data_IF_966151423339
#
_entry.id   IF_966151423339
#
_cell.length_a   1.000
_cell.length_b   1.000
_cell.length_c   1.000
_cell.angle_alpha   90.00
_cell.angle_beta   90.00
_cell.angle_gamma   90.00
#
_symmetry.space_group_name_H-M   'P 1'
#
loop_
_entity.id
_entity.type
_entity.pdbx_description
1 polymer ?
#
# COMPACT_ATOMS: atom_id res chain seq x y z
N UNK A 1 25.70 44.19 29.75
CA UNK A 1 24.43 43.63 29.43
C UNK A 1 23.98 43.70 30.71
N UNK A 2 22.72 43.79 30.61
CA UNK A 2 22.15 43.33 32.49
C UNK A 2 21.67 42.78 33.02
N UNK A 3 22.05 42.22 34.56
CA UNK A 3 21.91 41.15 35.00
C UNK A 3 20.45 40.59 34.86
N UNK A 4 19.36 41.41 35.04
CA UNK A 4 18.09 40.89 34.62
C UNK A 4 17.75 40.95 33.43
N UNK A 5 18.21 41.45 32.19
CA UNK A 5 18.10 40.33 30.66
C UNK A 5 18.73 39.52 31.08
N UNK A 6 20.01 38.87 31.79
CA UNK A 6 20.45 37.44 31.79
C UNK A 6 18.86 36.85 31.83
N UNK A 7 18.89 36.77 33.24
CA UNK A 7 17.60 36.12 33.74
C UNK A 7 16.35 35.85 33.02
N UNK A 8 15.53 36.91 32.02
CA UNK A 8 14.76 37.12 31.04
C UNK A 8 15.09 36.17 29.94
N UNK A 9 16.28 36.10 29.20
CA UNK A 9 16.27 35.34 28.51
C UNK A 9 16.76 33.43 28.99
N UNK A 10 17.27 33.83 30.06
CA UNK A 10 17.77 32.33 30.62
C UNK A 10 16.14 31.66 31.27
N UNK A 11 14.78 32.16 31.50
CA UNK A 11 13.69 31.91 32.09
C UNK A 11 12.34 31.60 30.55
N UNK A 12 13.16 32.64 28.98
CA UNK A 12 12.22 32.17 28.08
C UNK A 12 12.91 31.15 27.62
N UNK A 13 14.12 30.68 27.75
CA UNK A 13 15.32 29.12 27.06
C UNK A 13 14.43 27.98 28.06
N UNK A 14 14.61 28.63 29.16
CA UNK A 14 13.90 27.33 30.20
C UNK A 14 12.28 27.21 29.75
N UNK A 15 11.61 27.58 29.62
CA UNK A 15 10.08 27.74 29.18
C UNK A 15 9.73 27.32 27.61
N UNK A 16 10.88 27.54 26.52
CA UNK A 16 10.56 27.09 25.30
C UNK A 16 11.27 25.84 25.33
N UNK A 17 12.42 25.28 25.84
CA UNK A 17 13.02 24.19 26.34
C UNK A 17 12.40 22.77 27.10
N UNK A 18 11.75 23.04 28.17
CA UNK A 18 10.95 22.57 28.92
C UNK A 18 9.09 22.51 28.13
N UNK A 19 8.96 23.65 27.29
CA UNK A 19 7.68 23.06 26.29
C UNK A 19 8.46 21.96 25.08
N UNK A 20 9.64 21.77 24.95
CA UNK A 20 9.78 20.94 23.98
C UNK A 20 10.44 19.62 24.68
N UNK A 21 10.48 20.02 25.84
CA UNK A 21 10.63 18.00 26.85
C UNK A 21 9.29 17.71 27.64
N UNK A 22 8.28 18.42 27.56
CA UNK A 22 7.22 18.38 27.72
C UNK A 22 6.43 17.56 27.11
N UNK A 23 6.36 18.45 25.56
CA UNK A 23 5.95 17.21 24.53
C UNK A 23 6.53 16.17 24.34
N UNK A 24 7.93 15.98 24.48
CA UNK A 24 8.65 14.99 24.37
C UNK A 24 8.42 14.12 25.29
N UNK A 25 7.34 14.13 26.34
CA UNK A 25 6.95 13.13 27.46
C UNK A 25 6.27 12.54 27.03
N UNK A 26 5.18 13.33 26.91
CA UNK A 26 3.64 13.03 26.69
C UNK A 26 4.01 12.18 25.39
N UNK A 27 4.34 12.22 24.21
CA UNK A 27 4.24 11.42 23.01
C UNK A 27 5.67 10.51 23.83
N UNK A 28 6.41 10.52 24.69
CA UNK A 28 6.95 9.20 25.23
C UNK A 28 6.57 8.18 25.86
N UNK A 29 5.24 9.01 26.71
CA UNK A 29 4.58 7.94 27.62
C UNK A 29 3.69 6.83 26.40
N UNK A 30 3.45 6.99 25.57
CA UNK A 30 3.03 6.33 23.92
C UNK A 30 3.74 5.50 23.62
N UNK A 31 5.40 5.71 23.91
CA UNK A 31 6.61 5.01 23.36
C UNK A 31 6.36 3.60 23.15
N UNK A 32 5.67 3.18 24.48
CA UNK A 32 5.90 1.40 24.88
C UNK A 32 4.75 0.96 24.13
N UNK A 33 4.10 1.43 23.43
CA UNK A 33 2.61 0.64 22.50
C UNK A 33 2.96 0.92 20.50
N UNK A 34 4.32 1.56 20.45
CA UNK A 34 4.30 2.18 19.29
C UNK A 34 4.83 1.70 18.01
N UNK A 35 5.07 0.83 18.12
CA UNK A 35 4.89 0.43 16.52
C UNK A 35 4.67 -0.86 16.50
N UNK A 36 3.82 -2.11 17.13
CA UNK A 36 3.20 -2.76 15.85
C UNK A 36 2.18 -2.27 15.28
N UNK A 37 2.12 -2.35 13.75
CA UNK A 37 1.64 -1.91 12.73
C UNK A 37 0.71 -3.31 12.02
N UNK A 38 0.03 -3.30 13.29
CA UNK A 38 -0.67 -4.23 12.54
C UNK A 38 -1.26 -4.66 11.36
N UNK A 39 -1.04 -5.87 10.36
CA UNK A 39 -1.77 -5.35 8.97
C UNK A 39 -3.18 -4.69 9.29
N UNK A 40 -3.10 -4.15 7.88
CA UNK A 40 -4.58 -3.54 7.35
C UNK A 40 -5.48 -4.30 7.19
N UNK A 41 -6.67 -4.57 7.72
CA UNK A 41 -7.58 -5.86 7.89
C UNK A 41 -8.61 -5.37 6.22
N UNK A 42 -8.87 -4.26 6.16
CA UNK A 42 -10.30 -4.06 5.14
C UNK A 42 -9.34 -4.39 4.23
N UNK A 43 -7.64 -4.15 3.79
CA UNK A 43 -7.14 -4.32 2.29
C UNK A 43 -7.14 -5.80 2.34
N UNK A 44 -6.38 -6.47 3.36
CA UNK A 44 -6.54 -7.69 3.63
C UNK A 44 -7.55 -8.48 3.32
N UNK A 45 -8.77 -8.13 3.62
CA UNK A 45 -9.95 -8.90 2.99
C UNK A 45 -10.29 -8.79 1.54
N UNK A 46 -9.80 -7.76 1.13
CA UNK A 46 -10.18 -7.40 -0.27
C UNK A 46 -9.29 -8.29 -1.30
N UNK A 47 -7.88 -8.48 -0.71
CA UNK A 47 -7.11 -9.37 -1.10
C UNK A 47 -7.79 -10.81 -1.07
N UNK A 48 -8.61 -10.63 -0.61
CA UNK A 48 -9.29 -12.45 0.24
C UNK A 48 -10.61 -11.95 -1.18
N UNK A 49 -11.05 -11.65 -0.89
CA UNK A 49 -12.16 -11.41 -2.26
C UNK A 49 -11.72 -11.70 -3.40
N UNK A 50 -10.95 -10.79 -3.95
CA UNK A 50 -10.08 -10.53 -5.00
C UNK A 50 -9.61 -11.91 -5.39
N UNK A 51 -9.12 -12.39 -4.67
CA UNK A 51 -8.20 -13.58 -4.80
C UNK A 51 -9.26 -15.27 -4.91
N UNK A 52 -10.43 -15.54 -4.01
CA UNK A 52 -11.48 -16.04 -4.30
C UNK A 52 -12.60 -15.91 -5.55
N UNK A 53 -12.34 -14.91 -6.37
CA UNK A 53 -13.11 -14.83 -7.32
C UNK A 53 -12.61 -14.43 -8.33
N UNK A 54 -11.04 -14.07 -8.67
CA UNK A 54 -10.20 -14.33 -9.45
C UNK A 54 -10.36 -15.70 -10.32
N UNK A 55 -10.67 -17.34 -9.55
CA UNK A 55 -10.50 -18.39 -10.84
C UNK A 55 -11.79 -18.13 -11.14
N UNK A 56 -12.88 -17.63 -10.44
CA UNK A 56 -13.86 -17.53 -11.35
C UNK A 56 -13.99 -16.66 -12.56
N UNK A 57 -13.17 -15.55 -12.51
CA UNK A 57 -13.46 -14.76 -13.27
C UNK A 57 -12.19 -15.76 -15.06
N UNK A 58 -11.86 -15.69 -14.15
CA UNK A 58 -10.68 -16.49 -15.04
C UNK A 58 -11.15 -17.74 -16.10
N UNK A 59 -12.26 -18.47 -15.21
CA UNK A 59 -12.58 -19.69 -16.27
C UNK A 59 -13.88 -19.32 -16.71
N UNK A 60 -14.76 -18.17 -16.52
CA UNK A 60 -16.07 -17.58 -17.29
C UNK A 60 -15.31 -16.83 -18.36
N UNK A 61 -13.91 -15.85 -18.44
CA UNK A 61 -13.89 -15.12 -19.29
C UNK A 61 -12.64 -16.23 -20.49
N UNK A 62 -12.44 -17.41 -20.30
CA UNK A 62 -11.84 -18.60 -20.80
C UNK A 62 -12.94 -19.19 -21.57
N UNK A 63 -13.90 -19.37 -21.30
CA UNK A 63 -15.26 -19.93 -21.76
C UNK A 63 -15.81 -18.90 -22.94
N UNK A 64 -16.09 -17.61 -22.28
CA UNK A 64 -16.95 -16.32 -23.09
C UNK A 64 -15.85 -16.52 -24.81
N UNK A 65 -14.17 -16.43 -24.31
CA UNK A 65 -13.17 -16.81 -25.06
C UNK A 65 -13.12 -17.60 -25.65
N UNK A 66 -13.80 -18.69 -25.96
CA UNK A 66 -13.19 -19.90 -26.37
C UNK A 66 -14.78 -19.91 -27.77
N UNK A 67 -15.99 -19.64 -26.79
CA UNK A 67 -17.13 -19.81 -27.83
C UNK A 67 -17.55 -18.61 -28.75
N UNK A 68 -16.82 -17.01 -28.68
CA UNK A 68 -16.68 -15.99 -29.11
C UNK A 68 -15.96 -15.94 -30.17
N UNK A 69 -14.61 -17.19 -29.97
CA UNK A 69 -13.40 -17.16 -30.35
C UNK A 69 -13.48 -16.98 -32.05
N UNK A 70 -14.32 -17.92 -32.73
CA UNK A 70 -14.58 -17.52 -34.07
C UNK A 70 -15.28 -16.42 -35.18
N UNK A 71 -16.14 -15.68 -33.62
CA UNK A 71 -16.52 -14.75 -34.34
C UNK A 71 -16.06 -13.01 -33.90
N UNK A 72 -15.00 -13.30 -33.43
CA UNK A 72 -13.64 -12.15 -33.09
C UNK A 72 -13.31 -11.85 -35.30
N UNK A 73 -12.93 -10.44 -35.25
CA UNK A 73 -12.22 -9.92 -35.97
C UNK A 73 -10.67 -10.69 -35.83
N UNK A 74 -9.89 -11.22 -36.57
CA UNK A 74 -8.79 -11.44 -36.39
C UNK A 74 -7.77 -10.81 -36.26
N UNK A 75 -7.44 -9.37 -35.69
CA UNK A 75 -6.79 -8.55 -34.57
C UNK A 75 -7.44 -8.79 -32.98
N UNK A 76 -8.91 -8.58 -33.07
CA UNK A 76 -8.96 -8.84 -31.76
C UNK A 76 -9.05 -10.37 -31.05
N UNK A 77 -8.79 -11.28 -31.85
CA UNK A 77 -8.32 -12.41 -31.76
C UNK A 77 -6.95 -12.65 -30.59
N UNK A 78 -6.19 -11.61 -31.37
CA UNK A 78 -4.58 -11.49 -30.95
C UNK A 78 -5.14 -10.71 -29.61
N UNK A 79 -5.50 -9.82 -29.50
CA UNK A 79 -5.03 -8.25 -28.67
C UNK A 79 -5.95 -9.12 -27.42
N UNK A 80 -6.90 -9.86 -27.62
CA UNK A 80 -8.44 -9.99 -26.29
C UNK A 80 -7.49 -11.48 -25.86
N UNK A 81 -7.19 -12.26 -26.39
CA UNK A 81 -6.01 -13.10 -25.89
C UNK A 81 -4.77 -12.82 -25.43
N UNK A 82 -4.27 -12.29 -26.12
CA UNK A 82 -2.94 -11.31 -24.99
C UNK A 82 -3.09 -10.70 -24.02
N UNK A 83 -4.19 -9.75 -24.07
CA UNK A 83 -4.81 -9.32 -22.84
C UNK A 83 -5.46 -9.94 -21.76
N UNK A 84 -5.79 -10.91 -22.08
CA UNK A 84 -6.31 -12.26 -21.23
C UNK A 84 -5.37 -12.89 -20.56
N UNK A 85 -4.50 -13.43 -21.11
CA UNK A 85 -3.23 -14.23 -20.92
C UNK A 85 -2.84 -13.36 -19.50
N UNK A 86 -1.96 -11.77 -20.41
CA UNK A 86 -1.31 -11.03 -19.25
C UNK A 86 -2.34 -10.58 -18.14
N UNK A 87 -3.49 -10.18 -17.75
CA UNK A 87 -4.04 -10.03 -16.73
C UNK A 87 -3.93 -11.45 -15.71
N UNK A 88 -3.99 -12.37 -16.55
CA UNK A 88 -4.44 -14.08 -15.66
C UNK A 88 -3.02 -14.26 -14.79
N UNK A 89 -1.90 -13.80 -15.44
CA UNK A 89 -0.48 -14.50 -15.36
C UNK A 89 -0.04 -13.22 -14.01
N UNK A 90 -0.58 -12.02 -14.03
CA UNK A 90 0.06 -10.87 -13.23
C UNK A 90 -1.16 -10.24 -12.26
N UNK A 91 -2.66 -11.11 -12.28
CA UNK A 91 -3.26 -11.32 -10.97
C UNK A 91 -2.66 -11.90 -9.92
N UNK A 92 -1.85 -13.64 -10.33
CA UNK A 92 -1.58 -14.21 -9.53
C UNK A 92 -0.42 -13.39 -8.65
N UNK A 93 0.72 -12.70 -9.85
CA UNK A 93 1.81 -11.83 -9.08
C UNK A 93 1.39 -10.77 -7.82
N UNK A 94 0.23 -10.00 -8.58
CA UNK A 94 -0.30 -8.67 -8.13
C UNK A 94 -1.27 -9.29 -6.85
N UNK A 95 -1.52 -10.09 -6.54
CA UNK A 95 -2.56 -10.42 -5.41
C UNK A 95 -1.63 -11.16 -4.52
N UNK A 96 -0.18 -12.14 -4.57
CA UNK A 96 0.89 -12.20 -4.05
C UNK A 96 1.48 -11.02 -3.29
N UNK A 97 2.22 -9.94 -3.96
CA UNK A 97 2.83 -8.89 -4.19
C UNK A 97 1.86 -8.27 -2.60
N UNK A 98 0.66 -8.44 -2.59
CA UNK A 98 -0.14 -7.39 -1.90
C UNK A 98 -0.62 -8.42 -0.78
N UNK A 99 -0.62 -9.56 -0.62
CA UNK A 99 -1.13 -10.44 0.24
C UNK A 99 0.47 -10.35 1.22
N UNK A 100 1.54 -10.35 1.36
CA UNK A 100 2.43 -10.25 1.42
C UNK A 100 3.44 -8.52 1.75
N UNK A 101 2.92 -7.74 1.59
CA UNK A 101 3.52 -6.29 1.44
C UNK A 101 2.59 -6.27 2.56
N UNK A 102 1.28 -6.57 3.08
CA UNK A 102 0.32 -5.85 3.98
C UNK A 102 0.15 -7.11 4.98
N UNK A 103 0.53 -8.24 5.16
CA UNK A 103 0.95 -8.71 6.02
C UNK A 103 2.55 -8.76 6.44
N UNK A 104 3.46 -8.88 5.68
CA UNK A 104 4.86 -8.58 6.43
C UNK A 104 5.52 -7.12 6.28
N UNK A 105 4.60 -6.15 6.57
CA UNK A 105 4.75 -4.43 6.64
C UNK A 105 5.25 -4.22 5.57
N UNK A 106 6.05 -5.06 3.63
CA UNK A 106 6.59 -4.60 3.11
C UNK A 106 5.99 -3.63 2.30
N UNK A 107 6.45 -2.05 1.99
CA UNK A 107 6.31 -1.04 1.30
C UNK A 107 6.17 -1.44 0.20
N UNK A 108 7.81 -2.11 -0.16
CA UNK A 108 7.72 -2.10 -2.35
C UNK A 108 7.02 -2.97 -2.24
N UNK A 109 6.72 -4.30 -1.80
CA UNK A 109 6.12 -5.20 -2.12
C UNK A 109 4.45 -4.97 -2.62
N UNK A 110 3.84 -4.11 -1.55
CA UNK A 110 2.75 -3.85 -1.67
C UNK A 110 2.11 -2.13 -2.37
N UNK A 111 3.35 -1.45 -2.81
CA UNK A 111 4.10 -0.46 -3.68
C UNK A 111 3.84 -1.50 -5.25
N UNK A 112 4.36 -1.94 -5.04
CA UNK A 112 4.16 -3.18 -6.33
C UNK A 112 3.14 -3.56 -6.94
N UNK A 113 2.39 -4.57 -5.88
CA UNK A 113 0.61 -4.68 -6.02
C UNK A 113 0.12 -3.67 -6.44
N UNK A 114 0.22 -2.86 -5.71
CA UNK A 114 -0.74 -1.54 -6.45
C UNK A 114 -0.19 -0.94 -7.71
N UNK A 115 1.19 -0.78 -7.79
CA UNK A 115 1.62 -0.06 -9.11
C UNK A 115 1.05 -1.01 -10.54
N UNK A 116 1.14 -2.59 -10.22
CA UNK A 116 0.63 -3.24 -11.75
C UNK A 116 -1.26 -3.38 -11.19
N UNK A 117 -2.25 -2.95 -10.14
CA UNK A 117 -3.23 -2.48 -10.52
C UNK A 117 -3.15 -1.84 -11.17
N UNK A 118 -2.69 -0.11 -10.99
CA UNK A 118 -3.10 0.83 -11.58
C UNK A 118 -2.83 0.71 -13.49
N UNK A 119 -1.57 0.13 -13.67
CA UNK A 119 -0.84 0.45 -14.91
C UNK A 119 -1.27 -0.55 -15.46
N UNK A 120 -1.64 -1.89 -15.46
CA UNK A 120 -1.48 -3.17 -15.97
C UNK A 120 -3.50 -3.73 -15.68
N UNK A 121 -4.02 -3.53 -14.32
CA UNK A 121 -4.76 -4.47 -14.40
C UNK A 121 -6.24 -3.62 -14.59
N UNK A 122 -6.16 -2.43 -14.33
CA UNK A 122 -7.10 -1.26 -14.62
C UNK A 122 -7.31 -1.27 -15.80
N UNK A 123 -6.20 -0.76 -17.00
CA UNK A 123 -6.40 -0.46 -18.36
C UNK A 123 -7.19 -1.83 -18.76
N UNK A 124 -6.53 -2.96 -18.56
CA UNK A 124 -7.00 -4.25 -19.45
C UNK A 124 -8.23 -4.39 -19.06
N UNK A 125 -8.95 -4.32 -17.52
CA UNK A 125 -9.92 -4.98 -17.08
C UNK A 125 -11.42 -3.83 -18.16
N UNK A 126 -10.54 -2.47 -18.10
CA UNK A 126 -11.42 -1.35 -19.21
C UNK A 126 -11.42 -1.84 -20.65
N UNK A 127 -10.30 -2.16 -20.96
CA UNK A 127 -10.51 -2.63 -22.20
C UNK A 127 -11.46 -3.86 -22.42
N UNK A 128 -11.28 -4.79 -21.69
CA UNK A 128 -12.42 -5.56 -21.91
C UNK A 128 -13.85 -5.14 -21.22
N UNK A 129 -13.85 -4.29 -20.38
CA UNK A 129 -15.18 -4.39 -20.04
C UNK A 129 -15.87 -2.84 -21.19
N UNK A 130 -15.13 -2.10 -21.88
CA UNK A 130 -15.97 -0.83 -22.61
C UNK A 130 -15.74 -1.09 -23.80
N UNK A 131 -14.39 -1.82 -24.58
CA UNK A 131 -14.51 -2.10 -26.10
C UNK A 131 -15.95 -2.25 -26.27
N UNK A 132 -16.35 -1.24 -27.26
CA UNK A 132 -17.23 -1.32 -28.26
C UNK A 132 -17.47 -2.47 -29.31
N UNK A 133 -16.38 -2.32 -29.90
CA UNK A 133 -16.05 -3.10 -30.92
C UNK A 133 -16.20 -4.82 -30.46
N UNK A 134 -16.31 -5.33 -29.63
CA UNK A 134 -15.93 -6.46 -28.91
C UNK A 134 -17.26 -7.17 -28.82
N UNK A 135 -17.94 -8.39 -28.91
CA UNK A 135 -19.02 -9.21 -28.88
C UNK A 135 -19.18 -9.96 -27.41
N UNK A 136 -19.34 -8.50 -26.65
CA UNK A 136 -19.67 -9.26 -24.97
C UNK A 136 -20.84 -9.32 -24.54
N UNK A 137 -20.74 -10.70 -24.87
CA UNK A 137 -21.86 -11.46 -23.55
C UNK A 137 -22.21 -11.00 -22.70
N UNK A 138 -24.14 -10.72 -22.43
CA UNK A 138 -24.37 -10.74 -20.93
C UNK A 138 -23.71 -10.64 -19.48
N UNK A 139 -23.68 -12.39 -19.95
CA UNK A 139 -22.43 -13.23 -19.02
C UNK A 139 -21.24 -12.23 -18.37
N UNK A 140 -20.51 -11.98 -20.23
CA UNK A 140 -18.83 -11.68 -19.86
C UNK A 140 -18.73 -10.34 -19.05
N UNK A 141 -19.98 -9.49 -19.94
CA UNK A 141 -20.12 -8.28 -18.91
C UNK A 141 -20.36 -8.40 -17.76
N UNK A 142 -20.92 -8.72 -17.27
CA UNK A 142 -21.47 -8.79 -15.72
C UNK A 142 -20.02 -9.49 -14.94
N UNK A 143 -19.34 -10.68 -15.50
CA UNK A 143 -17.90 -11.03 -14.86
C UNK A 143 -16.80 -9.70 -14.87
N UNK A 144 -16.68 -8.76 -16.36
CA UNK A 144 -15.81 -7.82 -15.93
C UNK A 144 -16.28 -6.95 -15.18
N UNK A 145 -17.49 -5.91 -15.08
CA UNK A 145 -18.00 -5.34 -13.93
C UNK A 145 -17.99 -5.81 -12.79
N UNK A 146 -17.63 -6.82 -11.93
CA UNK A 146 -17.60 -7.00 -10.66
C UNK A 146 -16.16 -7.33 -10.70
N UNK A 147 -15.50 -7.56 -11.47
CA UNK A 147 -14.13 -7.67 -11.34
C UNK A 147 -13.37 -6.20 -11.25
N UNK A 148 -14.00 -5.12 -11.96
CA UNK A 148 -13.43 -3.88 -12.39
C UNK A 148 -14.05 -3.00 -10.76
N UNK A 149 -15.36 -3.01 -10.17
CA UNK A 149 -14.96 -2.62 -9.16
C UNK A 149 -14.79 -3.22 -7.97
N UNK A 150 -14.55 -4.13 -8.28
CA UNK A 150 -13.42 -5.15 -6.55
C UNK A 150 -11.67 -4.62 -6.99
N UNK A 151 -11.46 -4.46 -8.03
CA UNK A 151 -9.92 -3.62 -8.18
C UNK A 151 -10.01 -2.02 -7.90
N UNK A 152 -11.06 -1.68 -9.00
CA UNK A 152 -11.01 -0.27 -8.43
C UNK A 152 -10.95 -0.07 -6.69
N UNK A 153 -12.13 -0.50 -5.71
CA UNK A 153 -12.58 -0.17 -4.55
C UNK A 153 -11.17 -0.73 -3.74
N UNK A 154 -10.25 -2.61 -4.12
CA UNK A 154 -9.18 -2.25 -3.67
C UNK A 154 -8.09 -1.07 -3.77
N UNK A 155 -7.84 -0.84 -5.17
CA UNK A 155 -6.67 0.64 -5.45
C UNK A 155 -7.12 1.47 -4.59
N UNK A 156 -8.45 2.32 -4.02
CA UNK A 156 -8.68 3.32 -3.66
C UNK A 156 -7.94 2.99 -2.22
N UNK A 157 -8.43 1.87 -1.64
CA UNK A 157 -7.60 1.43 -0.39
C UNK A 157 -6.39 0.93 -0.16
N UNK A 158 -5.95 0.44 -1.29
CA UNK A 158 -4.23 0.24 -1.25
C UNK A 158 -3.41 1.50 -1.13
N UNK A 159 -4.01 2.66 -1.51
CA UNK A 159 -3.20 3.64 -2.21
C UNK A 159 -3.11 4.36 -0.60
N UNK A 160 -4.47 4.42 0.23
CA UNK A 160 -4.37 4.86 1.58
C UNK A 160 -3.62 4.10 2.63
N UNK A 161 -3.61 2.67 2.47
CA UNK A 161 -3.01 2.05 3.45
C UNK A 161 -1.29 2.19 2.83
N UNK A 162 -0.88 2.13 1.42
CA UNK A 162 0.57 2.34 1.51
C UNK A 162 1.05 3.67 1.88
N UNK A 163 0.78 4.73 1.47
CA UNK A 163 0.52 6.11 2.59
C UNK A 163 0.80 6.35 3.98
N UNK A 164 0.13 5.44 4.75
CA UNK A 164 0.21 5.42 6.08
C UNK A 164 1.52 4.68 6.13
N UNK A 165 1.81 3.64 6.03
CA UNK A 165 2.73 2.08 5.63
C UNK A 165 4.35 3.31 5.76
N UNK A 166 4.42 4.20 4.49
CA UNK A 166 5.70 5.00 3.60
C UNK A 166 5.94 5.84 4.82
N UNK A 167 4.42 6.79 5.40
CA UNK A 167 4.85 7.17 6.72
C UNK A 167 5.16 6.69 8.13
N UNK A 168 4.72 5.75 8.20
CA UNK A 168 5.34 4.72 9.83
C UNK A 168 6.67 4.10 9.60
N UNK A 169 7.29 3.83 8.16
CA UNK A 169 8.31 3.73 7.71
C UNK A 169 9.37 4.69 8.42
N UNK A 170 8.99 5.70 7.49
CA UNK A 170 9.76 7.05 7.78
C UNK A 170 9.83 7.37 9.13
N UNK A 171 8.76 6.68 10.21
CA UNK A 171 8.48 7.40 11.43
C UNK A 171 10.08 6.30 12.19
N UNK A 172 9.58 5.21 12.25
CA UNK A 172 10.45 3.80 12.59
C UNK A 172 11.86 4.16 12.00
N UNK A 173 12.29 4.98 11.14
CA UNK A 173 13.60 5.27 10.87
C UNK A 173 14.23 6.43 11.23
N UNK A 174 13.12 7.31 11.78
CA UNK A 174 14.08 8.54 12.97
C UNK A 174 13.82 8.01 14.32
N UNK A 175 12.80 6.74 14.31
CA UNK A 175 12.75 6.90 15.90
C UNK A 175 14.30 6.00 16.31
N UNK A 176 14.80 5.28 15.35
CA UNK A 176 16.10 3.92 15.27
C UNK A 176 17.51 5.14 15.43
N UNK A 177 17.17 6.15 14.58
CA UNK A 177 18.31 7.33 14.48
C UNK A 177 18.70 8.19 15.89
N UNK A 178 17.29 8.26 16.70
CA UNK A 178 17.26 9.04 17.83
C UNK A 178 17.79 8.50 19.47
N UNK A 179 17.23 6.65 19.54
CA UNK A 179 17.58 5.82 19.97
C UNK A 179 19.45 5.82 20.31
N UNK A 180 20.13 5.40 18.66
CA UNK A 180 21.23 5.14 18.98
C UNK A 180 21.78 6.61 19.37
N UNK A 181 21.27 7.69 19.39
CA UNK A 181 22.15 8.69 19.51
C UNK A 181 22.36 8.84 20.96
N UNK A 182 21.30 8.67 21.69
CA UNK A 182 21.02 8.27 22.90
C UNK A 182 21.73 7.31 23.24
N UNK A 183 22.15 6.05 23.08
CA UNK A 183 22.69 5.08 23.66
C UNK A 183 24.48 5.50 23.21
N UNK A 184 24.76 5.91 22.38
CA UNK A 184 26.40 6.46 21.71
C UNK A 184 26.61 7.71 23.12
N UNK A 185 25.41 9.08 23.65
CA UNK A 185 25.50 9.91 24.43
C UNK A 185 25.87 9.07 26.13
N UNK A 186 25.17 7.90 25.94
CA UNK A 186 25.17 7.49 27.39
C UNK A 186 26.22 6.60 27.91
N UNK A 187 27.44 5.65 26.75
CA UNK A 187 28.06 5.33 26.23
C UNK A 187 29.45 5.99 26.51
N UNK A 188 29.74 7.31 25.84
CA UNK A 188 30.45 8.60 26.06
C UNK A 188 30.51 8.67 27.47
N UNK A 189 29.58 8.63 28.35
CA UNK A 189 29.54 9.68 29.14
C UNK A 189 30.14 9.08 30.88
N UNK A 190 29.71 7.58 29.94
CA UNK A 190 30.63 6.55 31.43
C UNK A 190 31.44 6.09 30.79
N UNK A 191 32.48 6.44 29.58
CA UNK A 191 34.15 6.63 29.47
C UNK A 191 34.23 7.91 30.45
N UNK A 192 33.91 9.19 30.43
CA UNK A 192 34.38 10.15 31.14
C UNK A 192 34.53 9.58 32.82
N UNK A 193 33.79 8.96 33.09
CA UNK A 193 33.95 8.51 34.69
C UNK A 193 34.60 7.67 35.22
N UNK A 194 35.54 6.76 34.07
CA UNK A 194 36.37 5.96 34.24
C UNK A 194 37.77 6.37 34.32
#
# INVERSE_FOLDING_TARGET
MSKKAKRALKSIADYLFLSKSAHGSIYSKNRHKEFEYVTNLPLQMLFYFNSLYSPFWFIGTLMTLIIEFEYLDPVYKVINTAVFVLYSVLEGLRLYLGYAGNLMELVPELAGSWLLTILIQLPAISFMLFNCDMIISSFERTIHIIEFIMVVFESLVGFFVLKLMVQMQALKFHSHLRSRKIENFENKSLEYQM
#
